data_IF_957520869895
#
_entry.id   IF_957520869895
#
_cell.length_a   1.000
_cell.length_b   1.000
_cell.length_c   1.000
_cell.angle_alpha   90.00
_cell.angle_beta   90.00
_cell.angle_gamma   90.00
#
_symmetry.space_group_name_H-M   'P 1'
#
loop_
_entity.id
_entity.type
_entity.pdbx_description
1 polymer ?
#
# COMPACT_ATOMS: atom_id res chain seq x y z
N UNK A 1 17.60 -49.33 0.57
CA UNK A 1 16.18 -48.93 0.79
C UNK A 1 16.16 -47.29 2.16
N UNK A 2 15.97 -46.46 1.50
CA UNK A 2 15.44 -45.09 1.92
C UNK A 2 15.29 -44.08 1.04
N UNK A 3 14.85 -43.99 -0.20
CA UNK A 3 14.99 -42.60 -1.05
C UNK A 3 13.68 -42.49 -1.43
N UNK A 4 12.85 -42.84 -1.53
CA UNK A 4 11.19 -42.80 -1.77
C UNK A 4 10.05 -41.69 -1.28
N UNK A 5 10.77 -41.29 -0.32
CA UNK A 5 9.29 -40.35 0.65
C UNK A 5 9.37 -38.61 0.31
N UNK A 6 10.32 -38.42 -0.65
CA UNK A 6 10.03 -36.96 -0.41
C UNK A 6 9.52 -36.58 -1.52
N UNK A 7 9.26 -37.41 -2.89
CA UNK A 7 8.65 -37.57 -3.94
C UNK A 7 7.41 -36.63 -4.23
N UNK A 8 6.74 -37.46 -2.92
CA UNK A 8 5.04 -37.14 -2.82
C UNK A 8 4.42 -36.17 -2.21
N UNK A 9 5.51 -35.37 -1.42
CA UNK A 9 4.91 -33.90 -0.87
C UNK A 9 5.35 -32.62 -1.65
N UNK A 10 5.91 -32.74 -3.26
CA UNK A 10 6.21 -31.53 -3.47
C UNK A 10 5.40 -31.22 -4.89
N UNK A 11 4.44 -32.54 -5.25
CA UNK A 11 3.00 -32.93 -6.19
C UNK A 11 1.78 -32.16 -5.46
N UNK A 12 1.97 -32.21 -4.40
CA UNK A 12 0.66 -31.70 -3.92
C UNK A 12 0.23 -30.21 -3.81
N UNK A 13 1.18 -29.54 -4.03
CA UNK A 13 1.26 -27.61 -3.93
C UNK A 13 1.05 -27.21 -4.98
N UNK A 14 1.67 -27.76 -6.02
CA UNK A 14 1.41 -27.03 -7.82
C UNK A 14 -0.02 -27.17 -7.84
N UNK A 15 -0.87 -27.70 -7.26
CA UNK A 15 -2.52 -27.78 -7.35
C UNK A 15 -3.24 -27.19 -6.84
N UNK A 16 -2.72 -26.29 -6.54
CA UNK A 16 -3.47 -24.89 -5.69
C UNK A 16 -4.27 -24.53 -6.85
N UNK A 17 -6.01 -24.51 -6.95
CA UNK A 17 -6.59 -23.72 -8.36
C UNK A 17 -6.53 -22.51 -7.86
N UNK A 18 -6.03 -21.51 -8.51
CA UNK A 18 -6.18 -20.16 -8.27
C UNK A 18 -7.29 -20.10 -7.98
N UNK A 19 -7.94 -19.58 -6.78
CA UNK A 19 -9.90 -19.71 -6.14
C UNK A 19 -10.28 -18.32 -7.11
N UNK A 20 -10.57 -18.82 -8.28
CA UNK A 20 -11.61 -17.31 -8.49
C UNK A 20 -11.94 -16.42 -7.93
N UNK A 21 -11.91 -15.47 -7.63
CA UNK A 21 -12.01 -14.69 -6.80
C UNK A 21 -13.72 -14.87 -6.75
N UNK A 22 -14.45 -15.19 -5.54
CA UNK A 22 -15.48 -15.35 -5.18
C UNK A 22 -16.38 -15.08 -4.00
N UNK A 23 -18.02 -14.50 -3.94
CA UNK A 23 -17.96 -14.29 -2.72
C UNK A 23 -19.52 -14.40 -2.80
N UNK A 24 -20.01 -14.23 -1.60
CA UNK A 24 -21.75 -13.80 -2.13
C UNK A 24 -21.80 -12.24 -1.12
N UNK A 25 -22.38 -11.19 -1.67
CA UNK A 25 -22.82 -10.43 -0.65
C UNK A 25 -23.84 -9.96 -0.50
N UNK A 26 -24.06 -9.97 1.05
CA UNK A 26 -25.26 -9.61 1.94
C UNK A 26 -25.66 -8.70 2.59
N UNK A 27 -26.33 -7.80 1.67
CA UNK A 27 -26.87 -6.73 2.91
C UNK A 27 -27.58 -7.02 4.03
N UNK A 28 -27.70 -5.87 4.94
CA UNK A 28 -28.47 -6.20 6.10
C UNK A 28 -30.28 -6.31 5.66
N UNK A 29 -30.60 -7.66 5.85
CA UNK A 29 -32.07 -7.85 5.81
C UNK A 29 -32.12 -7.83 4.34
N UNK A 30 -31.20 -8.43 3.48
CA UNK A 30 -31.37 -8.62 2.24
C UNK A 30 -31.50 -10.00 1.82
N UNK A 31 -31.50 -10.60 -0.21
CA UNK A 31 -30.80 -11.87 0.13
C UNK A 31 -29.63 -11.29 -0.63
N UNK A 32 -28.44 -12.92 -0.42
CA UNK A 32 -27.48 -12.79 -0.82
C UNK A 32 -27.32 -12.78 -2.35
N UNK A 33 -26.23 -11.66 -2.90
CA UNK A 33 -25.91 -11.59 -4.20
C UNK A 33 -24.37 -12.24 -4.61
N UNK A 34 -24.25 -13.39 -5.20
CA UNK A 34 -22.94 -14.24 -5.30
C UNK A 34 -22.08 -12.87 -6.42
N UNK A 35 -21.32 -12.50 -6.33
CA UNK A 35 -20.01 -12.35 -7.42
C UNK A 35 -19.15 -13.46 -7.48
N UNK A 36 -18.26 -12.98 -8.67
CA UNK A 36 -16.95 -13.68 -8.94
C UNK A 36 -15.91 -13.04 -10.01
N UNK A 37 -15.34 -13.31 -10.08
CA UNK A 37 -13.97 -12.60 -10.93
C UNK A 37 -13.75 -13.82 -11.83
N UNK A 38 -14.01 -13.80 -13.78
CA UNK A 38 -14.00 -14.62 -14.43
C UNK A 38 -12.47 -15.41 -14.81
N UNK A 39 -12.22 -16.25 -15.43
CA UNK A 39 -10.63 -15.92 -16.17
C UNK A 39 -10.22 -15.23 -16.82
N UNK A 40 -11.16 -13.96 -16.80
CA UNK A 40 -10.90 -12.81 -18.20
C UNK A 40 -10.57 -11.64 -17.32
N UNK A 41 -11.09 -11.84 -16.10
CA UNK A 41 -10.61 -10.27 -15.31
C UNK A 41 -11.99 -9.31 -15.06
N UNK A 42 -13.18 -10.37 -15.37
CA UNK A 42 -14.48 -9.68 -15.72
C UNK A 42 -15.23 -9.78 -14.29
N UNK A 43 -16.39 -8.68 -13.63
CA UNK A 43 -16.59 -8.83 -12.51
C UNK A 43 -18.22 -9.59 -13.33
N UNK A 44 -18.30 -10.67 -12.56
CA UNK A 44 -19.51 -11.37 -12.75
C UNK A 44 -20.71 -11.41 -11.61
N UNK A 45 -21.91 -10.46 -12.05
CA UNK A 45 -22.80 -10.06 -10.35
C UNK A 45 -23.90 -10.50 -10.66
N UNK A 46 -24.24 -11.58 -9.99
CA UNK A 46 -25.88 -12.05 -9.69
C UNK A 46 -25.73 -13.33 -11.04
N UNK A 47 -24.14 -13.30 -11.52
CA UNK A 47 -24.68 -14.39 -12.84
C UNK A 47 -24.30 -13.94 -14.18
N UNK A 48 -24.61 -12.71 -14.24
CA UNK A 48 -24.04 -12.09 -15.24
C UNK A 48 -22.70 -10.94 -15.84
N UNK A 49 -22.48 -11.24 -16.62
CA UNK A 49 -20.94 -10.18 -16.50
C UNK A 49 -21.64 -8.65 -16.67
N UNK A 50 -20.78 -8.25 -15.50
CA UNK A 50 -21.16 -6.61 -15.01
C UNK A 50 -19.98 -5.68 -15.38
N UNK A 51 -20.24 -4.95 -16.91
CA UNK A 51 -19.89 -3.41 -17.04
C UNK A 51 -20.35 -2.81 -15.75
N UNK A 52 -19.94 -1.60 -15.47
CA UNK A 52 -20.22 -0.68 -14.57
C UNK A 52 -19.94 0.57 -15.48
N UNK A 53 -20.95 0.51 -16.68
CA UNK A 53 -21.41 1.65 -17.56
C UNK A 53 -22.28 2.93 -16.43
N UNK A 54 -21.01 3.61 -15.87
CA UNK A 54 -22.17 4.67 -14.74
C UNK A 54 -21.80 5.75 -14.99
N UNK A 55 -22.34 6.54 -14.58
CA UNK A 55 -21.73 8.30 -14.54
C UNK A 55 -20.96 8.43 -13.33
N UNK A 56 -19.51 9.16 -13.32
CA UNK A 56 -19.08 9.88 -12.69
C UNK A 56 -19.38 10.74 -11.82
N UNK A 57 -19.92 10.55 -10.58
CA UNK A 57 -21.15 12.28 -10.00
C UNK A 57 -19.47 12.85 -8.95
N UNK A 58 -19.24 13.88 -9.23
CA UNK A 58 -18.11 14.94 -8.63
C UNK A 58 -19.09 15.63 -7.55
N UNK A 59 -20.32 15.96 -7.34
CA UNK A 59 -20.66 16.90 -6.53
C UNK A 59 -22.12 16.47 -6.67
N UNK A 60 -22.89 17.23 -5.42
CA UNK A 60 -24.55 16.54 -5.19
C UNK A 60 -25.26 16.77 -6.07
N UNK A 61 -24.89 17.62 -7.02
CA UNK A 61 -26.15 18.69 -8.26
C UNK A 61 -26.02 17.45 -9.59
N UNK A 62 -25.00 16.94 -9.51
CA UNK A 62 -25.02 15.72 -11.11
C UNK A 62 -25.75 14.62 -10.50
N UNK A 63 -25.70 14.32 -8.48
CA UNK A 63 -26.56 13.14 -8.27
C UNK A 63 -28.09 13.28 -8.63
N UNK A 64 -28.71 14.50 -8.46
CA UNK A 64 -29.68 14.42 -8.30
C UNK A 64 -30.11 14.67 -10.17
N UNK A 65 -29.32 14.85 -10.72
CA UNK A 65 -29.42 15.15 -12.44
C UNK A 65 -29.67 13.72 -12.36
N UNK A 66 -28.77 12.40 -11.59
CA UNK A 66 -28.13 11.53 -12.10
C UNK A 66 -29.39 10.03 -12.08
N UNK A 67 -30.21 10.67 -10.79
CA UNK A 67 -31.55 9.75 -10.23
C UNK A 67 -32.81 10.73 -11.44
N UNK A 68 -32.57 11.56 -11.90
CA UNK A 68 -33.79 11.77 -12.59
C UNK A 68 -33.75 11.46 -13.78
N UNK A 69 -32.14 11.22 -14.22
CA UNK A 69 -32.37 10.68 -15.85
C UNK A 69 -32.03 8.96 -15.50
N UNK A 70 -32.51 8.59 -14.81
CA UNK A 70 -32.80 6.98 -14.32
C UNK A 70 -31.57 5.97 -14.30
N UNK A 71 -30.04 6.71 -14.03
CA UNK A 71 -29.04 6.13 -14.10
C UNK A 71 -29.11 5.27 -12.69
N UNK A 72 -28.98 3.54 -12.66
CA UNK A 72 -28.32 2.82 -11.64
C UNK A 72 -26.82 2.45 -11.45
N UNK A 73 -25.90 2.87 -12.06
CA UNK A 73 -24.77 2.59 -12.02
C UNK A 73 -23.69 4.03 -12.14
N UNK A 74 -23.21 4.25 -11.31
CA UNK A 74 -22.59 5.66 -10.46
C UNK A 74 -21.22 5.18 -9.85
N UNK A 75 -20.04 6.04 -10.25
CA UNK A 75 -18.74 6.13 -9.27
C UNK A 75 -19.31 7.67 -8.00
N UNK A 76 -19.32 7.93 -7.32
CA UNK A 76 -18.95 9.11 -6.47
C UNK A 76 -18.04 9.45 -5.71
N UNK A 77 -17.46 10.59 -5.91
CA UNK A 77 -16.53 11.15 -5.34
C UNK A 77 -16.95 11.63 -4.02
N UNK A 78 -16.51 11.18 -2.88
CA UNK A 78 -16.88 11.44 -1.57
C UNK A 78 -15.50 12.26 -1.31
N UNK A 79 -15.21 13.26 0.06
CA UNK A 79 -13.94 13.53 0.41
C UNK A 79 -13.59 12.82 1.70
N UNK A 80 -12.92 12.22 1.93
CA UNK A 80 -12.22 11.86 3.03
C UNK A 80 -12.97 12.08 4.51
N UNK A 81 -12.86 13.42 4.85
CA UNK A 81 -13.77 13.62 5.71
C UNK A 81 -14.86 13.15 6.26
N UNK A 82 -15.38 12.35 5.81
CA UNK A 82 -16.69 12.03 6.17
C UNK A 82 -17.96 13.07 5.58
N UNK A 83 -17.88 13.80 5.68
CA UNK A 83 -18.25 15.28 4.69
C UNK A 83 -19.57 14.84 4.33
N UNK A 84 -20.81 14.67 4.18
CA UNK A 84 -21.93 14.64 3.17
C UNK A 84 -22.50 13.05 2.74
N UNK A 85 -21.45 12.51 3.34
CA UNK A 85 -21.61 10.84 3.20
C UNK A 85 -22.64 10.45 3.32
N UNK A 86 -23.53 10.67 4.93
CA UNK A 86 -24.61 9.99 5.14
C UNK A 86 -26.21 10.35 3.91
N UNK A 87 -26.03 11.77 3.78
CA UNK A 87 -26.97 11.99 2.81
C UNK A 87 -26.64 11.71 1.68
N UNK A 88 -25.56 11.37 0.63
CA UNK A 88 -25.58 10.87 -0.28
C UNK A 88 -25.38 9.64 -0.21
N UNK A 89 -25.27 8.49 0.52
CA UNK A 89 -25.77 6.89 0.34
C UNK A 89 -27.12 6.77 0.66
N UNK A 90 -27.88 7.59 1.54
CA UNK A 90 -29.32 7.79 1.54
C UNK A 90 -29.91 7.99 0.44
N UNK A 91 -29.55 8.99 -0.59
CA UNK A 91 -30.01 9.23 -1.65
C UNK A 91 -29.95 8.14 -2.98
N UNK A 92 -28.52 7.64 -2.74
CA UNK A 92 -28.40 6.56 -3.72
C UNK A 92 -28.82 4.99 -3.37
N UNK A 93 -28.95 5.03 -2.30
CA UNK A 93 -29.89 4.20 -1.62
C UNK A 93 -31.28 3.81 -1.96
N UNK A 94 -31.94 5.01 -1.22
CA UNK A 94 -33.56 5.26 -1.65
C UNK A 94 -33.50 5.55 -3.34
N UNK A 95 -32.55 5.92 -4.17
CA UNK A 95 -32.91 5.45 -5.88
C UNK A 95 -32.67 4.05 -6.18
N UNK A 96 -32.57 3.18 -5.41
CA UNK A 96 -32.02 2.18 -5.48
C UNK A 96 -30.84 2.05 -6.57
N UNK A 97 -29.91 3.03 -6.59
CA UNK A 97 -28.54 2.90 -7.52
C UNK A 97 -27.63 1.94 -6.99
N UNK A 98 -26.61 1.22 -8.29
CA UNK A 98 -25.21 0.27 -7.40
C UNK A 98 -24.57 2.00 -7.44
N UNK A 99 -23.38 2.24 -6.78
CA UNK A 99 -22.39 2.52 -7.00
C UNK A 99 -21.39 2.01 -5.96
N UNK A 100 -20.03 2.88 -6.48
CA UNK A 100 -18.91 2.79 -6.43
C UNK A 100 -17.92 3.99 -5.87
N UNK A 101 -17.65 3.82 -4.79
CA UNK A 101 -17.28 5.65 -4.02
C UNK A 101 -15.68 5.59 -4.06
N UNK A 102 -15.26 6.61 -4.80
CA UNK A 102 -14.14 6.97 -4.79
C UNK A 102 -13.82 8.31 -3.77
N UNK A 103 -12.68 7.78 -2.65
CA UNK A 103 -12.63 8.68 -1.22
C UNK A 103 -11.49 9.97 -2.16
N UNK A 104 -11.61 11.07 -2.59
CA UNK A 104 -11.12 12.19 -2.64
C UNK A 104 -10.50 12.53 -1.38
N UNK A 105 -8.61 12.19 -1.65
CA UNK A 105 -8.24 12.20 0.00
C UNK A 105 -6.96 13.11 -0.14
N UNK A 106 -7.00 14.35 0.45
CA UNK A 106 -5.32 14.62 0.45
C UNK A 106 -4.92 14.13 1.67
N UNK A 107 -5.13 12.94 1.68
CA UNK A 107 -4.12 11.97 2.99
C UNK A 107 -3.11 12.07 2.31
N UNK A 108 -1.64 12.44 3.04
CA UNK A 108 -0.62 11.62 2.52
C UNK A 108 -0.19 10.25 1.85
N UNK A 109 0.16 10.19 0.88
CA UNK A 109 0.04 8.80 -0.02
C UNK A 109 0.66 7.82 1.10
N UNK A 110 0.41 6.24 1.16
CA UNK A 110 0.69 5.38 1.44
C UNK A 110 2.70 5.69 2.25
N UNK A 111 2.80 5.87 2.97
CA UNK A 111 4.37 6.10 3.78
C UNK A 111 5.14 5.23 2.61
N UNK A 112 6.22 5.55 2.40
CA UNK A 112 7.20 4.79 1.61
C UNK A 112 8.31 4.73 2.73
N UNK A 113 8.97 3.54 3.16
CA UNK A 113 10.37 3.78 3.85
C UNK A 113 11.28 2.78 3.05
N UNK A 114 12.46 4.04 2.47
CA UNK A 114 13.30 3.30 1.51
C UNK A 114 14.34 2.04 2.49
N UNK A 115 14.07 1.11 2.24
CA UNK A 115 15.05 -0.21 2.77
C UNK A 115 15.85 -0.60 2.20
N UNK A 116 16.80 0.04 2.07
CA UNK A 116 17.78 -0.17 1.00
C UNK A 116 19.35 0.00 2.67
N UNK A 117 19.68 -1.10 2.93
CA UNK A 117 20.29 -1.43 3.69
C UNK A 117 22.18 -1.44 3.42
N UNK A 118 22.21 -1.63 1.97
CA UNK A 118 23.70 -0.90 1.56
C UNK A 118 24.09 0.38 1.27
N UNK A 119 23.02 0.90 0.80
CA UNK A 119 22.91 2.96 0.11
C UNK A 119 22.93 3.27 1.05
N UNK A 120 22.24 3.36 2.45
CA UNK A 120 22.09 3.47 3.83
C UNK A 120 22.97 3.27 4.66
N UNK A 121 24.24 2.67 4.24
CA UNK A 121 25.19 2.06 5.57
C UNK A 121 26.34 2.81 5.72
N UNK A 122 26.68 3.93 6.84
CA UNK A 122 28.00 4.50 6.61
C UNK A 122 28.94 3.56 8.10
N UNK A 123 29.73 2.79 7.46
CA UNK A 123 31.08 2.16 8.14
C UNK A 123 31.64 2.75 8.19
N UNK A 124 33.52 2.31 9.49
CA UNK A 124 34.58 2.92 9.63
C UNK A 124 33.81 4.14 10.82
N UNK A 125 33.15 3.78 11.55
CA UNK A 125 32.88 5.36 12.26
C UNK A 125 33.96 4.57 13.75
N UNK A 126 34.98 5.62 14.13
CA UNK A 126 35.54 4.87 15.22
C UNK A 126 35.96 6.15 16.01
N UNK A 127 35.30 7.06 16.01
CA UNK A 127 35.01 8.55 16.73
C UNK A 127 33.65 9.55 16.86
N UNK A 128 33.81 10.09 17.29
CA UNK A 128 32.41 10.57 17.72
C UNK A 128 32.81 11.67 16.77
N UNK A 129 31.29 11.95 16.35
CA UNK A 129 31.72 13.35 15.11
C UNK A 129 29.56 13.01 14.56
N UNK A 130 30.03 14.73 13.79
CA UNK A 130 28.55 15.32 13.86
C UNK A 130 28.20 14.40 12.05
N UNK A 131 27.48 13.87 11.54
CA UNK A 131 27.32 13.72 10.00
C UNK A 131 26.10 14.49 9.27
N UNK A 132 26.65 14.90 8.28
CA UNK A 132 25.29 15.57 7.30
C UNK A 132 24.62 14.57 6.51
N UNK A 133 23.62 13.97 6.17
CA UNK A 133 23.11 12.62 5.42
C UNK A 133 22.44 13.72 4.42
N UNK A 134 22.70 13.03 3.17
CA UNK A 134 22.23 13.56 1.83
C UNK A 134 20.79 12.59 1.35
N UNK A 135 19.81 13.07 1.49
CA UNK A 135 18.38 12.07 1.94
C UNK A 135 17.06 13.13 1.17
N UNK A 136 17.67 13.05 -0.50
CA UNK A 136 16.53 13.65 -1.56
C UNK A 136 15.14 13.28 -1.10
N UNK A 137 13.78 14.18 -0.52
CA UNK A 137 12.78 13.39 -0.36
C UNK A 137 12.32 13.00 0.28
N UNK A 138 12.93 12.93 1.83
CA UNK A 138 12.45 12.18 2.82
C UNK A 138 12.08 13.74 3.86
N UNK A 139 11.34 13.23 4.45
CA UNK A 139 10.53 14.43 5.80
C UNK A 139 11.30 14.04 6.63
N UNK A 140 11.61 12.92 7.10
CA UNK A 140 12.11 12.24 8.46
C UNK A 140 13.22 11.08 8.11
N UNK A 141 13.95 10.73 9.28
CA UNK A 141 14.69 9.62 9.12
C UNK A 141 14.54 8.50 10.40
N UNK A 142 14.93 7.59 10.31
CA UNK A 142 15.39 6.80 11.38
C UNK A 142 16.52 6.16 11.16
N UNK A 143 17.38 6.58 12.22
CA UNK A 143 18.80 5.80 12.14
C UNK A 143 18.99 5.47 13.08
N UNK A 144 20.29 4.60 13.27
CA UNK A 144 20.35 3.31 13.83
C UNK A 144 22.06 3.02 14.11
N UNK A 145 22.65 3.75 15.07
CA UNK A 145 23.98 3.25 15.35
C UNK A 145 24.43 1.90 16.00
N UNK A 146 24.86 1.30 15.59
CA UNK A 146 25.12 -0.08 16.03
C UNK A 146 27.01 -0.49 16.00
N UNK A 147 27.44 -1.28 16.48
CA UNK A 147 28.59 -1.90 16.80
C UNK A 147 28.87 -2.79 15.77
N UNK A 148 30.02 -2.47 14.72
CA UNK A 148 30.09 -3.38 13.84
C UNK A 148 30.51 -5.05 13.87
N UNK A 149 31.31 -5.09 15.10
CA UNK A 149 31.71 -6.61 15.74
C UNK A 149 30.52 -7.38 16.20
N UNK A 150 29.71 -7.02 16.81
CA UNK A 150 28.43 -8.06 17.70
C UNK A 150 27.50 -7.60 17.38
N UNK A 151 26.54 -6.82 16.31
CA UNK A 151 25.56 -5.72 16.02
C UNK A 151 24.90 -5.35 17.23
N UNK A 152 25.57 -5.02 18.39
CA UNK A 152 24.70 -4.35 19.63
C UNK A 152 24.35 -2.81 18.80
N UNK A 153 23.06 -2.97 19.43
CA UNK A 153 22.68 -1.44 18.72
C UNK A 153 23.06 -0.51 20.59
N UNK A 154 23.94 0.77 19.80
CA UNK A 154 24.15 1.87 21.20
C UNK A 154 23.15 2.69 21.01
N UNK A 155 22.43 3.21 19.86
CA UNK A 155 21.29 4.43 20.15
C UNK A 155 20.70 4.38 18.59
N UNK A 156 19.72 4.44 18.81
CA UNK A 156 18.30 4.80 17.49
C UNK A 156 17.22 5.88 17.30
N UNK A 157 16.94 6.44 16.67
CA UNK A 157 16.57 7.77 16.60
C UNK A 157 15.60 8.18 15.48
N UNK A 158 14.81 9.01 15.55
CA UNK A 158 13.90 9.18 14.15
C UNK A 158 14.74 10.92 14.74
N UNK A 159 15.39 11.74 13.43
CA UNK A 159 15.97 12.59 13.14
C UNK A 159 14.76 13.27 12.49
N UNK A 160 14.60 14.56 11.69
CA UNK A 160 14.30 15.06 11.19
C UNK A 160 15.06 15.55 10.25
N UNK A 161 14.44 15.75 9.11
CA UNK A 161 15.26 15.81 7.27
C UNK A 161 14.76 17.62 6.89
N UNK A 162 15.33 18.31 6.70
CA UNK A 162 15.19 19.58 6.31
C UNK A 162 15.65 19.63 4.78
N UNK A 163 15.01 20.01 4.09
CA UNK A 163 15.96 20.42 2.48
C UNK A 163 16.82 19.12 1.82
N UNK A 164 15.89 18.00 2.20
CA UNK A 164 16.79 16.91 1.70
C UNK A 164 18.32 16.44 2.44
N UNK A 165 18.49 17.52 3.55
CA UNK A 165 19.04 17.08 4.94
C UNK A 165 19.14 16.60 5.84
N UNK A 166 19.44 15.92 6.26
CA UNK A 166 19.45 15.25 7.89
C UNK A 166 20.72 15.33 8.93
N UNK A 167 20.72 15.56 9.82
CA UNK A 167 21.85 15.96 10.80
C UNK A 167 21.81 14.62 12.05
N UNK A 168 22.46 14.46 12.13
CA UNK A 168 23.10 13.23 12.95
C UNK A 168 24.04 13.38 13.92
N UNK A 169 24.12 13.50 15.52
CA UNK A 169 25.51 13.56 15.88
C UNK A 169 26.21 12.75 17.00
N UNK A 170 26.86 11.27 16.10
CA UNK A 170 27.33 10.14 16.33
C UNK A 170 28.23 10.17 17.48
N UNK A 171 27.60 10.05 18.74
CA UNK A 171 28.79 9.81 20.06
C UNK A 171 28.71 7.95 19.79
N UNK A 172 29.81 8.09 19.96
CA UNK A 172 30.73 5.91 20.45
C UNK A 172 31.51 6.95 21.01
N UNK A 173 31.40 5.21 22.85
CA UNK A 173 32.10 5.39 23.07
C UNK A 173 33.42 4.15 22.72
N UNK A 174 34.59 4.15 24.09
CA UNK A 174 36.41 3.56 23.46
C UNK A 174 36.74 3.90 22.39
N UNK A 175 37.88 3.79 22.38
CA UNK A 175 38.80 3.50 21.38
C UNK A 175 38.76 1.87 20.52
N UNK A 176 38.90 1.72 19.57
CA UNK A 176 39.24 0.63 18.46
C UNK A 176 37.54 0.09 18.63
N UNK A 177 36.95 0.60 18.71
CA UNK A 177 35.53 -0.41 18.83
C UNK A 177 35.09 0.81 16.92
N UNK A 178 34.88 -0.40 15.93
CA UNK A 178 34.33 0.18 14.77
C UNK A 178 32.90 0.05 14.90
N UNK A 179 31.89 1.27 14.43
CA UNK A 179 30.29 1.52 14.20
C UNK A 179 29.85 1.40 12.77
N UNK A 180 28.67 1.30 12.73
CA UNK A 180 27.75 1.39 11.53
C UNK A 180 26.84 1.84 11.93
N UNK A 181 26.50 3.15 11.00
CA UNK A 181 25.40 3.67 11.13
C UNK A 181 23.97 3.59 9.91
N UNK A 182 22.92 3.02 10.52
CA UNK A 182 22.24 2.24 9.21
C UNK A 182 21.33 3.34 9.16
N UNK A 183 20.49 4.14 7.86
CA UNK A 183 19.76 5.32 7.72
C UNK A 183 18.44 4.88 7.23
N UNK A 184 17.26 4.91 7.25
CA UNK A 184 16.17 4.70 6.88
C UNK A 184 15.11 5.49 6.69
N UNK A 185 15.12 6.38 5.37
CA UNK A 185 14.40 7.30 5.23
C UNK A 185 13.08 7.18 4.82
N UNK A 186 12.18 8.10 5.56
CA UNK A 186 10.87 8.11 5.13
C UNK A 186 10.58 9.13 4.04
N UNK A 187 10.03 8.75 3.01
CA UNK A 187 9.85 9.35 1.45
C UNK A 187 7.88 9.00 1.50
N UNK A 188 7.78 9.85 0.52
CA UNK A 188 5.99 10.02 0.41
C UNK A 188 5.94 9.84 -1.25
N UNK A 189 7.14 9.15 -1.81
CA UNK A 189 7.11 8.93 -2.70
C UNK A 189 8.18 7.67 -3.04
N UNK A 190 8.41 6.27 -3.05
CA UNK A 190 9.46 5.31 -3.67
C UNK A 190 9.37 5.94 -5.07
N UNK A 191 10.03 6.43 -6.00
CA UNK A 191 10.29 6.03 -7.44
C UNK A 191 11.23 4.61 -7.27
N UNK A 192 10.68 3.67 -6.79
CA UNK A 192 11.46 1.98 -7.19
C UNK A 192 10.79 1.91 -9.05
N UNK A 193 12.24 1.81 -9.27
CA UNK A 193 11.85 1.08 -10.35
C UNK A 193 11.31 0.06 -10.97
N UNK A 194 9.80 -0.05 -11.34
CA UNK A 194 9.08 -0.92 -11.35
C UNK A 194 9.52 -2.72 -11.29
N UNK A 195 10.02 -2.83 -10.88
CA UNK A 195 10.38 -4.45 -10.52
C UNK A 195 9.31 -5.35 -11.16
N UNK A 196 7.54 -4.89 -11.28
CA UNK A 196 6.77 -5.68 -11.75
C UNK A 196 6.25 -5.11 -13.27
N UNK A 197 6.99 -4.44 -13.62
CA UNK A 197 6.57 -3.78 -15.13
C UNK A 197 7.16 -5.06 -15.82
N UNK A 198 5.84 -5.91 -16.68
CA UNK A 198 6.22 -6.95 -17.53
C UNK A 198 5.84 -7.90 -16.63
N UNK A 199 5.46 -8.37 -15.27
CA UNK A 199 4.75 -9.20 -14.16
C UNK A 199 3.19 -9.16 -14.90
N UNK A 200 2.42 -8.16 -15.30
CA UNK A 200 1.56 -8.18 -15.78
C UNK A 200 1.40 -8.61 -16.95
N UNK A 201 2.41 -9.47 -17.90
CA UNK A 201 2.07 -10.08 -18.81
C UNK A 201 2.09 -11.94 -18.16
N UNK A 202 2.79 -12.03 -16.69
CA UNK A 202 2.27 -13.32 -16.35
C UNK A 202 1.14 -13.05 -15.38
N UNK A 203 0.58 -12.23 -15.40
CA UNK A 203 -0.84 -12.38 -14.40
C UNK A 203 -1.64 -12.77 -15.39
N UNK A 204 -2.02 -14.41 -15.23
CA UNK A 204 -3.29 -14.66 -15.83
C UNK A 204 -4.36 -14.32 -15.36
#
# INVERSE_FOLDING_TARGET
MRAYVCLAALAVAALSPCEALRGVYRPEGGSGTPWAIDDSGTLIWGGAPYAPIGLEITNSSQLDGAIKAGIKDVVVNLPANGTGWSDTFKKLDGAGMRYLVRIDSIAPSALGVAVDPRGYRISGIEKSRPFVLDLPGATSAYVILANQRDGNIIEQKLIQVRDGQGFYDVKVSGPGNEHVLLVYPRTASLEMTDCWEGLDRHRD
#
